data_IF_461149982962
#
_entry.id   IF_461149982962
#
_cell.length_a   1.000
_cell.length_b   1.000
_cell.length_c   1.000
_cell.angle_alpha   90.00
_cell.angle_beta   90.00
_cell.angle_gamma   90.00
#
_symmetry.space_group_name_H-M   'P 1'
#
loop_
_entity.id
_entity.type
_entity.pdbx_description
1 polymer ?
#
# COMPACT_ATOMS: atom_id res chain seq x y z
N UNK A 1 29.84 16.11 -11.57
CA UNK A 1 28.72 16.46 -11.05
C UNK A 1 28.44 16.41 -9.58
N UNK A 2 28.98 15.54 -8.44
CA UNK A 2 28.98 15.50 -7.49
C UNK A 2 29.62 16.63 -6.44
N UNK A 3 30.31 17.23 -6.87
CA UNK A 3 31.24 18.58 -6.67
C UNK A 3 30.09 20.15 -6.82
N UNK A 4 28.64 19.88 -7.58
CA UNK A 4 28.38 20.79 -7.54
C UNK A 4 27.24 21.42 -6.57
N UNK A 5 26.87 20.49 -5.82
CA UNK A 5 26.21 20.69 -4.43
C UNK A 5 26.98 21.02 -3.54
N UNK A 6 27.79 20.29 -3.17
CA UNK A 6 29.08 19.89 -2.48
C UNK A 6 30.16 20.41 -3.18
N UNK A 7 30.46 21.28 -2.93
CA UNK A 7 32.08 21.68 -3.81
C UNK A 7 32.93 20.86 -2.55
N UNK A 8 34.13 19.96 -3.36
CA UNK A 8 34.98 19.30 -2.69
C UNK A 8 35.49 20.18 -1.49
N UNK A 9 36.01 21.62 -1.14
CA UNK A 9 36.22 22.57 -0.62
C UNK A 9 35.34 22.76 0.18
N UNK A 10 34.22 22.71 0.41
CA UNK A 10 33.23 22.75 1.48
C UNK A 10 33.33 22.56 2.44
N UNK A 11 33.41 22.83 4.25
CA UNK A 11 33.64 22.33 5.31
C UNK A 11 33.20 21.24 5.19
N UNK A 12 33.51 20.11 5.69
CA UNK A 12 32.91 18.57 5.97
C UNK A 12 32.69 17.73 4.95
N UNK A 13 32.84 17.70 3.82
CA UNK A 13 32.86 17.01 2.47
C UNK A 13 33.85 15.52 3.49
N UNK A 14 33.06 14.44 3.32
CA UNK A 14 33.65 12.93 3.31
C UNK A 14 34.76 12.49 3.99
N UNK A 15 34.05 11.52 4.76
CA UNK A 15 34.96 10.99 5.69
C UNK A 15 35.41 9.63 5.80
N UNK A 16 34.36 8.66 4.95
CA UNK A 16 34.67 6.91 4.74
C UNK A 16 34.32 6.36 3.56
N UNK A 17 34.90 5.32 3.44
CA UNK A 17 34.21 4.27 2.51
C UNK A 17 32.88 3.77 1.80
N UNK A 18 32.25 3.72 2.83
CA UNK A 18 30.91 3.26 3.35
C UNK A 18 29.73 4.37 3.42
N UNK A 19 30.16 5.14 4.58
CA UNK A 19 29.45 6.60 4.72
C UNK A 19 29.99 7.73 4.39
N UNK A 20 29.10 8.53 3.63
CA UNK A 20 29.63 10.44 3.73
C UNK A 20 29.00 10.69 5.19
N UNK A 21 30.07 11.42 5.54
CA UNK A 21 30.08 12.28 6.77
C UNK A 21 29.64 14.04 5.96
N UNK A 22 28.60 14.51 6.02
CA UNK A 22 28.49 15.71 5.33
C UNK A 22 28.26 17.14 6.12
N UNK A 23 29.11 18.29 6.70
CA UNK A 23 28.18 19.17 6.83
C UNK A 23 27.16 20.59 6.32
N UNK A 24 26.35 20.39 6.46
CA UNK A 24 25.27 21.27 5.60
C UNK A 24 24.99 22.63 6.34
N UNK A 25 25.09 23.60 6.98
CA UNK A 25 24.99 24.83 7.78
C UNK A 25 24.94 24.09 9.59
N UNK A 26 25.88 23.74 9.37
CA UNK A 26 26.17 23.35 10.80
C UNK A 26 25.33 22.01 11.52
N UNK A 27 25.00 21.50 10.15
CA UNK A 27 23.74 20.25 10.76
C UNK A 27 24.74 18.83 10.00
N UNK A 28 25.03 17.88 11.11
CA UNK A 28 26.10 16.60 10.44
C UNK A 28 24.56 15.59 9.59
N UNK A 29 25.11 15.33 8.59
CA UNK A 29 24.47 14.45 7.81
C UNK A 29 25.50 13.17 7.77
N UNK A 30 25.12 11.81 8.38
CA UNK A 30 26.08 10.67 7.93
C UNK A 30 24.99 9.51 6.99
N UNK A 31 25.53 9.79 5.80
CA UNK A 31 24.83 8.81 4.60
C UNK A 31 25.66 7.99 3.65
N UNK A 32 24.84 6.50 3.58
CA UNK A 32 25.34 5.88 2.69
C UNK A 32 25.46 6.32 1.63
N UNK A 33 27.21 6.00 0.94
CA UNK A 33 27.65 6.76 -0.18
C UNK A 33 26.30 7.17 -1.43
N UNK A 34 25.79 5.87 -1.51
CA UNK A 34 24.56 5.41 -2.66
C UNK A 34 23.11 6.57 -2.22
N UNK A 35 22.56 6.49 -1.46
CA UNK A 35 22.02 7.49 -1.03
C UNK A 35 22.56 8.72 -1.13
N UNK A 36 23.32 9.36 -0.84
CA UNK A 36 23.66 11.07 -1.13
C UNK A 36 23.83 11.02 -2.33
N UNK A 37 24.74 10.35 -3.08
CA UNK A 37 24.76 10.67 -4.46
C UNK A 37 23.52 10.49 -5.27
N UNK A 38 22.02 9.39 -5.12
CA UNK A 38 21.27 9.42 -5.78
C UNK A 38 20.49 10.96 -5.11
N UNK A 39 20.41 11.32 -3.68
CA UNK A 39 20.15 12.68 -3.79
C UNK A 39 20.72 13.68 -4.44
N UNK A 40 22.21 13.92 -4.55
CA UNK A 40 22.63 14.87 -5.04
C UNK A 40 22.05 15.35 -6.60
N UNK A 41 22.30 13.58 -7.09
CA UNK A 41 21.62 13.74 -8.39
C UNK A 41 20.62 14.26 -8.45
N UNK A 42 19.44 13.69 -8.15
CA UNK A 42 18.43 13.85 -8.04
C UNK A 42 17.80 15.39 -7.63
N UNK A 43 18.56 15.96 -6.89
CA UNK A 43 17.99 17.89 -5.95
C UNK A 43 19.21 18.45 -7.62
N UNK A 44 20.43 18.13 -8.18
CA UNK A 44 21.09 18.59 -9.62
C UNK A 44 19.74 18.63 -10.37
N UNK A 45 18.83 17.30 -10.82
CA UNK A 45 18.11 17.36 -12.32
C UNK A 45 16.75 18.32 -11.75
N UNK A 46 16.43 18.47 -10.69
CA UNK A 46 15.68 19.69 -9.98
C UNK A 46 15.82 20.43 -10.39
N UNK A 47 16.97 20.97 -9.78
CA UNK A 47 17.41 22.50 -9.98
C UNK A 47 17.49 22.63 -11.73
N UNK A 48 18.04 21.67 -12.29
CA UNK A 48 18.16 21.86 -13.68
C UNK A 48 17.37 21.99 -14.55
N UNK A 49 16.33 21.17 -14.40
CA UNK A 49 15.10 21.00 -15.36
C UNK A 49 13.76 21.67 -14.86
N UNK A 50 13.47 22.01 -13.60
CA UNK A 50 12.31 22.76 -13.18
C UNK A 50 12.50 24.36 -12.56
N UNK A 51 13.72 24.14 -12.14
CA UNK A 51 14.15 25.86 -11.81
C UNK A 51 14.78 26.42 -12.97
N UNK A 52 15.64 25.96 -13.60
CA UNK A 52 16.34 26.78 -14.69
C UNK A 52 16.05 27.16 -15.91
N UNK A 53 14.15 26.44 -16.25
CA UNK A 53 13.76 26.85 -16.96
C UNK A 53 12.17 28.33 -16.82
N UNK A 54 12.93 28.91 -15.26
CA UNK A 54 12.63 30.28 -14.82
C UNK A 54 11.11 29.84 -13.75
N UNK A 55 11.23 28.62 -13.84
CA UNK A 55 10.41 27.88 -12.17
C UNK A 55 10.96 28.91 -11.14
N UNK A 56 10.42 28.44 -9.60
CA UNK A 56 10.41 29.34 -8.66
C UNK A 56 10.74 28.13 -7.82
N UNK A 57 12.09 27.63 -7.22
CA UNK A 57 12.20 26.33 -6.37
C UNK A 57 11.29 26.48 -5.27
N UNK A 58 10.32 25.25 -5.24
CA UNK A 58 9.70 25.06 -3.95
C UNK A 58 10.22 23.60 -3.47
N UNK A 59 10.30 23.93 -1.76
CA UNK A 59 10.33 23.00 -0.85
C UNK A 59 9.42 21.65 -1.20
N UNK A 60 8.65 21.60 -1.63
CA UNK A 60 7.35 20.44 -1.94
C UNK A 60 7.63 19.81 -3.43
N UNK A 61 7.91 20.25 -4.46
CA UNK A 61 8.18 20.37 -5.88
C UNK A 61 9.89 19.50 -5.60
N UNK A 62 10.19 19.76 -4.85
CA UNK A 62 12.07 19.47 -4.95
C UNK A 62 11.95 18.22 -4.07
N UNK A 63 10.99 18.51 -2.87
CA UNK A 63 11.19 17.08 -2.38
C UNK A 63 10.19 15.69 -3.19
N UNK A 64 9.55 16.20 -3.98
CA UNK A 64 8.52 15.47 -4.41
C UNK A 64 9.33 14.40 -5.81
N UNK A 65 10.20 15.52 -6.25
CA UNK A 65 11.21 15.43 -7.55
C UNK A 65 12.61 14.59 -7.04
N UNK A 66 12.76 14.79 -5.50
CA UNK A 66 13.61 13.64 -5.03
C UNK A 66 13.28 12.37 -4.80
N UNK A 67 12.15 12.25 -4.01
CA UNK A 67 11.73 11.21 -4.26
C UNK A 67 11.46 10.30 -5.15
N UNK A 68 10.61 10.49 -5.72
CA UNK A 68 10.34 10.04 -7.20
C UNK A 68 11.86 9.64 -7.98
N UNK A 69 12.74 10.68 -7.83
CA UNK A 69 13.91 9.95 -8.20
C UNK A 69 15.01 8.80 -7.77
N UNK A 70 14.70 9.11 -6.17
CA UNK A 70 15.21 8.36 -5.15
C UNK A 70 14.43 6.60 -5.25
N UNK A 71 13.35 7.17 -5.70
CA UNK A 71 12.14 5.33 -6.12
C UNK A 71 12.89 5.09 -7.21
N UNK A 72 12.76 5.88 -8.20
CA UNK A 72 13.55 5.32 -9.40
C UNK A 72 14.32 4.39 -9.84
N UNK A 73 15.27 4.61 -8.16
CA UNK A 73 16.73 4.45 -7.92
C UNK A 73 16.80 3.13 -7.51
N UNK A 74 15.30 2.85 -6.85
CA UNK A 74 14.80 1.65 -5.47
C UNK A 74 15.95 1.66 -4.83
N UNK A 75 15.76 3.08 -4.40
CA UNK A 75 16.64 3.95 -3.26
C UNK A 75 15.11 4.28 -2.36
N UNK A 76 15.17 3.86 -1.15
CA UNK A 76 14.07 4.18 0.11
C UNK A 76 14.43 5.12 1.26
N UNK A 77 14.30 6.15 1.14
CA UNK A 77 14.94 7.21 2.18
C UNK A 77 14.08 7.66 3.16
N UNK A 78 13.54 8.22 4.11
CA UNK A 78 12.14 8.51 4.72
C UNK A 78 12.11 9.85 4.48
N UNK A 79 10.98 10.12 4.38
CA UNK A 79 10.54 11.70 3.70
C UNK A 79 10.76 12.90 4.67
N UNK A 80 10.57 12.47 5.65
CA UNK A 80 11.20 13.82 6.81
C UNK A 80 12.67 13.76 6.27
N UNK A 81 13.41 13.21 6.62
CA UNK A 81 15.05 12.98 6.29
C UNK A 81 15.21 13.68 4.62
N UNK A 82 14.41 13.60 3.91
CA UNK A 82 14.43 14.16 2.45
C UNK A 82 14.57 15.63 2.84
N UNK A 83 13.09 15.75 2.89
CA UNK A 83 12.87 17.35 3.73
C UNK A 83 13.97 18.23 4.41
N UNK A 84 14.52 17.47 5.23
CA UNK A 84 15.39 18.11 6.24
C UNK A 84 16.97 18.66 5.13
N UNK A 85 16.86 17.44 4.37
CA UNK A 85 18.31 17.71 3.48
C UNK A 85 18.40 18.69 2.33
N UNK A 86 16.72 18.72 1.76
CA UNK A 86 16.53 19.56 0.87
C UNK A 86 16.83 20.91 1.02
N UNK A 87 15.74 21.16 2.39
CA UNK A 87 15.77 22.34 3.15
C UNK A 87 17.31 23.08 3.67
N UNK A 88 18.13 22.25 4.04
CA UNK A 88 19.60 22.43 4.43
C UNK A 88 20.29 22.56 2.83
N UNK A 89 19.94 22.30 2.09
CA UNK A 89 20.86 22.09 0.57
C UNK A 89 20.32 23.68 -0.20
N UNK A 90 18.82 23.78 0.38
CA UNK A 90 18.70 25.34 -0.04
C UNK A 90 19.06 26.32 0.43
N UNK A 91 19.21 26.49 2.00
CA UNK A 91 19.48 27.25 2.50
C UNK A 91 21.46 27.70 2.55
N UNK A 92 21.94 26.50 1.85
CA UNK A 92 23.27 26.09 2.03
C UNK A 92 23.67 26.81 0.27
N UNK A 93 23.04 26.81 -0.68
CA UNK A 93 22.63 27.20 -2.51
C UNK A 93 22.51 28.56 -2.38
N UNK A 94 22.01 29.19 -1.11
CA UNK A 94 21.75 30.60 -0.87
C UNK A 94 23.01 31.37 -0.12
N UNK A 95 23.73 30.31 -0.02
CA UNK A 95 24.81 31.09 1.05
C UNK A 95 26.17 30.76 0.29
N UNK A 96 26.31 30.26 -1.12
CA UNK A 96 27.39 30.07 -1.87
C UNK A 96 26.84 31.06 -3.45
N UNK A 97 27.81 31.88 -3.12
CA UNK A 97 27.57 32.97 -4.60
C UNK A 97 28.23 32.18 -5.46
N UNK A 98 27.42 31.80 -6.63
CA UNK A 98 27.88 31.14 -8.05
C UNK A 98 28.37 30.24 -8.22
N UNK A 99 26.92 29.13 -7.23
CA UNK A 99 26.77 27.89 -7.07
C UNK A 99 26.42 27.05 -8.61
N UNK A 100 27.05 26.52 -9.21
CA UNK A 100 27.14 25.79 -10.27
C UNK A 100 26.43 24.78 -9.94
N UNK A 101 25.30 24.13 -10.79
CA UNK A 101 24.80 22.95 -10.83
C UNK A 101 25.10 22.48 -12.30
N UNK A 102 24.88 21.23 -12.19
CA UNK A 102 24.78 20.27 -13.50
C UNK A 102 26.43 20.51 -14.47
N UNK A 103 26.42 19.95 -15.48
CA UNK A 103 27.93 19.71 -16.34
C UNK A 103 27.52 21.30 -17.34
N UNK A 104 26.68 21.67 -17.28
CA UNK A 104 26.32 23.57 -17.61
C UNK A 104 26.48 24.27 -16.32
N UNK A 105 27.33 25.45 -16.56
CA UNK A 105 26.65 26.63 -15.52
C UNK A 105 25.28 27.45 -15.67
N UNK A 106 24.83 26.92 -14.47
CA UNK A 106 23.52 27.40 -14.37
C UNK A 106 24.38 28.61 -13.52
N UNK A 107 24.16 29.83 -13.79
CA UNK A 107 24.39 30.94 -12.30
C UNK A 107 23.12 31.38 -11.87
N UNK A 108 22.86 30.96 -10.89
CA UNK A 108 21.76 31.43 -9.65
C UNK A 108 22.45 32.59 -9.51
N UNK A 109 21.05 33.66 -10.12
CA UNK A 109 21.04 34.89 -9.70
C UNK A 109 21.04 35.00 -8.54
N UNK A 110 22.11 36.18 -7.70
CA UNK A 110 22.04 36.12 -6.25
C UNK A 110 21.47 37.87 -6.71
N UNK A 111 20.58 38.05 -6.63
CA UNK A 111 19.69 39.20 -6.15
C UNK A 111 19.09 38.80 -4.97
N UNK A 112 19.35 39.21 -4.38
CA UNK A 112 18.81 40.12 -2.76
C UNK A 112 17.68 39.74 -2.55
N UNK A 113 16.66 40.16 -3.11
CA UNK A 113 15.03 39.90 -3.50
C UNK A 113 14.59 38.30 -4.04
N UNK A 114 15.56 37.78 -5.05
CA UNK A 114 15.26 36.57 -5.03
C UNK A 114 15.55 35.79 -3.86
N UNK A 115 16.51 36.11 -3.61
CA UNK A 115 16.89 35.03 -2.46
C UNK A 115 15.84 34.84 -1.17
N UNK A 116 15.28 36.43 -0.72
CA UNK A 116 14.22 36.89 0.30
C UNK A 116 13.09 36.14 -0.09
N UNK A 117 12.66 36.28 -1.56
CA UNK A 117 11.59 35.78 -2.28
C UNK A 117 11.41 33.76 -1.80
N UNK A 118 12.40 33.35 -2.29
CA UNK A 118 13.15 32.00 -1.95
C UNK A 118 12.96 31.90 -0.62
N UNK A 119 13.33 31.91 0.29
CA UNK A 119 12.81 32.37 1.71
C UNK A 119 11.81 32.04 2.57
N UNK A 120 10.84 32.91 1.71
CA UNK A 120 9.75 33.60 2.19
C UNK A 120 8.59 32.58 1.68
N UNK A 121 8.72 31.84 0.56
CA UNK A 121 8.01 30.49 -0.19
C UNK A 121 8.32 29.68 0.73
N UNK A 122 9.91 29.35 0.83
CA UNK A 122 10.20 27.88 1.61
C UNK A 122 9.54 28.37 3.10
N UNK A 123 9.84 29.25 3.89
CA UNK A 123 8.68 29.58 5.08
C UNK A 123 7.47 29.43 4.73
N UNK A 124 6.66 29.48 4.12
CA UNK A 124 5.22 29.36 3.51
C UNK A 124 5.26 28.03 3.66
N UNK A 125 6.19 27.05 3.06
CA UNK A 125 5.31 25.69 2.60
C UNK A 125 5.86 24.99 4.18
N UNK A 126 6.74 25.45 4.67
CA UNK A 126 7.70 24.48 5.98
C UNK A 126 6.00 24.83 7.45
N UNK A 127 5.69 26.25 6.97
CA UNK A 127 4.60 26.08 7.66
C UNK A 127 3.25 25.32 7.14
N UNK A 128 2.88 24.90 5.85
CA UNK A 128 1.92 23.97 5.80
C UNK A 128 2.37 22.45 5.83
N UNK A 129 3.75 21.86 5.30
CA UNK A 129 4.22 21.08 6.27
C UNK A 129 4.40 20.77 7.73
N UNK A 130 4.58 22.15 8.43
CA UNK A 130 4.16 21.92 9.45
C UNK A 130 2.91 21.83 9.99
N UNK A 131 2.11 22.05 8.99
CA UNK A 131 0.44 22.39 10.06
C UNK A 131 -0.17 20.30 9.32
N UNK A 132 0.89 20.49 8.21
CA UNK A 132 0.42 18.74 7.87
C UNK A 132 1.05 17.50 8.61
N UNK A 133 2.39 17.97 8.81
CA UNK A 133 3.50 16.61 9.78
C UNK A 133 2.92 15.96 10.97
N UNK A 134 2.23 17.37 11.75
CA UNK A 134 1.53 17.10 12.95
C UNK A 134 0.39 16.10 12.79
N UNK A 135 -0.27 16.00 11.99
CA UNK A 135 -1.59 15.64 11.11
C UNK A 135 -1.13 14.05 10.98
N UNK A 136 0.21 13.81 10.15
CA UNK A 136 0.88 12.72 9.93
C UNK A 136 1.56 11.91 11.54
N UNK A 137 2.14 12.71 12.01
CA UNK A 137 2.77 11.75 13.41
C UNK A 137 1.99 11.50 14.42
N UNK A 138 0.45 11.51 14.26
CA UNK A 138 -0.33 11.22 15.25
C UNK A 138 -1.23 10.23 14.67
N UNK A 139 -1.04 9.33 13.45
CA UNK A 139 -2.27 8.33 13.13
C UNK A 139 -2.02 7.56 13.93
N UNK A 140 -2.78 7.27 14.56
CA UNK A 140 -2.42 5.95 15.53
C UNK A 140 -2.52 4.60 14.69
N UNK A 141 -1.08 3.97 14.78
CA UNK A 141 -1.36 2.76 13.99
C UNK A 141 -2.10 1.67 14.47
N UNK A 142 -2.74 1.81 13.97
CA UNK A 142 -4.01 0.24 14.33
C UNK A 142 -2.94 -1.01 14.40
N UNK A 143 -2.74 -1.40 15.21
CA UNK A 143 -1.85 -3.43 15.07
C UNK A 143 -2.89 -4.20 14.97
N UNK A 144 -4.34 -4.41 14.72
CA UNK A 144 -5.14 -5.06 14.11
C UNK A 144 -5.32 -5.20 12.67
N UNK A 145 -5.26 -6.89 12.87
CA UNK A 145 -5.18 -7.71 12.06
C UNK A 145 -5.25 -9.55 11.89
N UNK A 146 -5.20 -10.11 10.90
CA UNK A 146 -5.66 -11.21 10.82
C UNK A 146 -5.42 -12.42 11.81
N UNK A 147 -4.06 -11.98 12.40
CA UNK A 147 -3.71 -13.32 13.43
C UNK A 147 -4.26 -12.77 14.98
N UNK A 148 -4.80 -11.95 15.04
CA UNK A 148 -5.80 -11.63 16.58
C UNK A 148 -7.21 -11.85 16.31
N UNK A 149 -7.68 -12.12 14.85
CA UNK A 149 -8.99 -12.54 14.74
C UNK A 149 -9.29 -14.13 15.67
N UNK A 150 -10.68 -13.93 16.03
CA UNK A 150 -10.98 -15.22 16.29
C UNK A 150 -12.27 -16.29 15.81
N UNK A 151 -13.63 -15.09 15.47
CA UNK A 151 -14.81 -15.84 14.54
C UNK A 151 -14.39 -15.31 13.09
N UNK A 152 -15.59 -16.36 12.71
CA UNK A 152 -15.03 -16.27 10.72
C UNK A 152 -17.01 -15.81 10.80
N UNK A 153 -17.76 -15.06 9.45
CA UNK A 153 -18.47 -15.24 9.07
C UNK A 153 -18.68 -15.47 7.67
N UNK A 154 -19.57 -15.92 7.00
CA UNK A 154 -20.36 -16.58 5.83
C UNK A 154 -21.36 -15.95 5.36
N UNK A 155 -21.29 -14.90 4.07
CA UNK A 155 -22.86 -15.14 3.49
C UNK A 155 -23.67 -16.60 3.69
N UNK A 156 -25.12 -16.48 3.86
CA UNK A 156 -25.87 -17.14 3.82
C UNK A 156 -26.58 -17.27 2.37
N UNK A 157 -25.97 -16.47 1.47
CA UNK A 157 -25.88 -17.05 0.26
C UNK A 157 -25.24 -17.49 -0.37
N UNK A 158 -23.89 -18.21 0.70
CA UNK A 158 -23.27 -19.48 -0.11
C UNK A 158 -23.39 -20.80 0.40
N UNK A 159 -24.80 -21.00 1.36
CA UNK A 159 -25.21 -22.29 1.21
C UNK A 159 -26.35 -22.39 0.44
N UNK A 160 -26.97 -21.27 -0.43
CA UNK A 160 -27.72 -21.05 -1.74
C UNK A 160 -27.43 -21.52 -2.40
N UNK A 161 -26.07 -20.67 -3.02
CA UNK A 161 -25.54 -20.70 -4.29
C UNK A 161 -24.50 -21.86 -4.68
N UNK A 162 -23.61 -22.06 -3.37
CA UNK A 162 -22.36 -23.55 -3.49
C UNK A 162 -22.53 -24.43 -2.27
N UNK A 163 -24.12 -24.98 -2.10
CA UNK A 163 -24.29 -25.84 -0.65
C UNK A 163 -23.39 -27.03 -0.67
N UNK A 164 -22.78 -27.28 -1.47
CA UNK A 164 -21.11 -28.18 -1.40
C UNK A 164 -20.29 -27.86 -0.74
N UNK A 165 -19.76 -26.86 -1.46
CA UNK A 165 -18.79 -25.75 -0.72
C UNK A 165 -18.77 -25.03 0.32
N UNK A 166 -20.04 -24.41 0.29
CA UNK A 166 -20.58 -24.20 2.26
C UNK A 166 -20.30 -25.58 3.09
N UNK A 167 -20.97 -26.61 2.86
CA UNK A 167 -21.06 -28.17 3.90
C UNK A 167 -19.64 -28.35 3.84
N UNK A 168 -18.62 -28.36 3.00
CA UNK A 168 -17.37 -28.87 2.97
C UNK A 168 -17.09 -27.63 4.02
N UNK A 169 -16.75 -26.20 3.86
CA UNK A 169 -15.68 -25.26 4.05
C UNK A 169 -16.13 -25.02 5.66
N UNK A 170 -17.86 -25.00 6.30
CA UNK A 170 -18.02 -25.13 7.89
C UNK A 170 -17.64 -26.31 8.25
N UNK A 171 -17.84 -27.63 7.51
CA UNK A 171 -17.22 -28.93 8.08
C UNK A 171 -15.22 -28.47 8.79
N UNK A 172 -14.60 -28.19 7.68
CA UNK A 172 -13.59 -27.73 7.62
C UNK A 172 -12.88 -26.86 9.12
N UNK A 173 -14.24 -25.71 8.95
CA UNK A 173 -13.63 -24.62 10.23
C UNK A 173 -14.23 -25.42 11.57
N UNK A 174 -15.25 -26.45 11.86
CA UNK A 174 -15.32 -27.19 12.91
C UNK A 174 -14.05 -28.07 12.97
N UNK A 175 -13.11 -28.59 12.08
CA UNK A 175 -12.11 -29.13 11.96
C UNK A 175 -10.70 -28.84 12.79
N UNK A 176 -10.59 -27.35 11.84
CA UNK A 176 -9.74 -26.42 12.87
C UNK A 176 -9.84 -25.77 14.37
N UNK A 177 -11.21 -26.16 14.82
CA UNK A 177 -11.76 -25.57 15.81
C UNK A 177 -11.52 -23.96 15.36
N UNK A 178 -12.11 -23.61 14.35
CA UNK A 178 -12.72 -21.98 14.10
C UNK A 178 -14.14 -22.04 13.97
N UNK A 179 -14.54 -20.57 15.32
CA UNK A 179 -16.09 -20.61 15.55
C UNK A 179 -16.58 -19.73 14.30
N UNK A 180 -17.67 -19.78 14.11
CA UNK A 180 -18.19 -19.25 12.97
C UNK A 180 -19.40 -18.84 12.92
N UNK A 181 -20.25 -18.23 12.01
CA UNK A 181 -21.68 -18.01 11.57
C UNK A 181 -22.03 -17.52 10.37
N UNK A 182 -23.29 -17.17 10.42
CA UNK A 182 -23.65 -16.99 9.13
C UNK A 182 -23.92 -15.36 9.08
N UNK A 183 -24.34 -14.88 8.43
CA UNK A 183 -24.90 -13.44 7.89
C UNK A 183 -26.34 -13.67 7.02
N UNK A 184 -27.49 -13.22 7.41
CA UNK A 184 -28.69 -13.10 6.73
C UNK A 184 -28.73 -12.14 6.24
N UNK A 185 -29.45 -12.11 4.86
CA UNK A 185 -30.29 -10.71 4.25
C UNK A 185 -29.07 -9.76 3.26
N UNK A 186 -27.98 -10.43 2.82
CA UNK A 186 -26.93 -10.35 1.91
C UNK A 186 -27.34 -10.90 0.70
N UNK A 187 -27.05 -10.22 -0.20
CA UNK A 187 -27.57 -10.79 -1.76
C UNK A 187 -26.57 -11.26 -2.70
N UNK A 188 -25.05 -11.35 -1.97
CA UNK A 188 -24.38 -12.46 -2.64
C UNK A 188 -23.58 -13.09 -1.56
N UNK A 189 -22.23 -13.91 -2.50
CA UNK A 189 -21.68 -14.18 -1.57
C UNK A 189 -20.43 -13.56 -0.96
N UNK A 190 -19.94 -12.67 -1.57
CA UNK A 190 -18.43 -11.78 -1.49
C UNK A 190 -18.51 -10.89 -0.45
N UNK A 191 -18.70 -11.90 1.29
CA UNK A 191 -18.72 -10.65 2.35
C UNK A 191 -18.12 -10.05 2.76
N UNK A 192 -16.69 -10.55 1.96
CA UNK A 192 -15.31 -9.32 2.63
C UNK A 192 -15.90 -7.85 2.21
N UNK A 193 -16.16 -7.90 0.85
CA UNK A 193 -16.41 -6.28 0.16
C UNK A 193 -17.15 -5.53 0.80
N UNK A 194 -18.39 -5.83 1.63
CA UNK A 194 -19.43 -5.01 2.11
C UNK A 194 -19.16 -4.94 3.43
N UNK A 195 -18.08 -6.03 4.34
CA UNK A 195 -18.67 -5.80 5.43
C UNK A 195 -17.34 -4.91 6.53
N UNK A 196 -17.93 -4.25 7.54
CA UNK A 196 -16.73 -3.08 7.89
C UNK A 196 -15.74 -3.52 8.42
N UNK A 197 -14.75 -2.83 8.00
CA UNK A 197 -13.40 -3.05 8.52
C UNK A 197 -13.45 -2.87 10.43
N UNK A 198 -12.91 -3.80 10.75
CA UNK A 198 -12.15 -4.08 12.60
C UNK A 198 -10.40 -2.88 12.12
N UNK A 199 -10.34 -2.11 12.94
CA UNK A 199 -9.39 -1.61 13.41
C UNK A 199 -8.83 -1.56 14.42
N UNK A 200 -9.75 -1.87 15.78
CA UNK A 200 -9.49 -2.61 17.05
C UNK A 200 -10.21 -3.10 17.67
N UNK A 201 -10.49 -4.04 18.90
CA UNK A 201 -10.87 -5.14 19.55
C UNK A 201 -12.83 -5.13 19.62
N UNK A 202 -13.03 -3.62 19.49
CA UNK A 202 -14.19 -3.26 19.57
C UNK A 202 -14.51 -1.88 18.08
N UNK A 203 -14.05 -1.08 17.86
CA UNK A 203 -13.85 -0.41 16.54
C UNK A 203 -13.98 -0.98 14.80
N UNK A 204 -15.63 -0.42 14.41
CA UNK A 204 -15.55 -0.96 13.14
C UNK A 204 -15.44 0.30 12.18
N UNK A 205 -14.82 0.50 11.06
CA UNK A 205 -15.46 1.08 10.23
C UNK A 205 -16.40 0.98 8.77
N UNK A 206 -17.31 1.29 8.81
CA UNK A 206 -18.73 0.92 7.66
C UNK A 206 -18.23 2.30 6.70
N UNK A 207 -18.29 1.69 5.22
CA UNK A 207 -18.07 2.34 4.39
C UNK A 207 -19.45 2.24 3.32
N UNK A 208 -19.28 2.80 2.56
CA UNK A 208 -20.30 2.31 1.59
C UNK A 208 -20.20 1.66 0.06
N UNK A 209 -20.50 0.27 0.49
CA UNK A 209 -19.89 -0.78 -0.71
C UNK A 209 -21.02 -0.45 -2.04
N UNK A 210 -20.34 0.13 -3.28
CA UNK A 210 -21.34 0.75 -4.43
C UNK A 210 -20.04 0.71 -5.47
N UNK A 211 -19.20 -0.57 -5.32
CA UNK A 211 -18.57 -0.87 -6.85
C UNK A 211 -18.83 -0.45 -7.61
N UNK A 212 -17.56 -0.12 -8.94
CA UNK A 212 -18.26 0.36 -10.27
C UNK A 212 -18.63 -1.05 -11.43
N UNK A 213 -18.07 -2.21 -10.95
CA UNK A 213 -18.36 -3.31 -11.76
C UNK A 213 -19.94 -3.98 -11.08
N UNK A 214 -20.47 -3.43 -10.45
CA UNK A 214 -21.74 -4.10 -10.19
C UNK A 214 -22.99 -2.71 -10.86
N UNK A 215 -22.45 -1.70 -10.76
CA UNK A 215 -23.22 -0.40 -11.75
C UNK A 215 -23.76 -0.61 -12.91
N UNK A 216 -23.50 -1.67 -13.86
CA UNK A 216 -24.24 -2.14 -15.11
C UNK A 216 -25.10 -3.52 -15.36
N UNK A 217 -24.79 -4.46 -14.15
CA UNK A 217 -25.53 -4.83 -14.91
C UNK A 217 -25.78 -6.38 -13.20
N UNK A 218 -25.24 -5.15 -11.96
CA UNK A 218 -25.37 -6.55 -10.72
C UNK A 218 -26.15 -5.74 -9.83
N UNK A 219 -26.84 -4.22 -9.58
CA UNK A 219 -27.66 -3.46 -8.56
C UNK A 219 -28.66 -4.92 -7.93
N UNK A 220 -28.62 -5.80 -8.51
CA UNK A 220 -29.45 -6.75 -7.41
C UNK A 220 -28.41 -7.38 -6.86
N UNK A 221 -27.36 -7.78 -6.52
CA UNK A 221 -26.18 -8.23 -5.52
C UNK A 221 -25.70 -7.24 -4.63
N UNK A 222 -25.84 -5.61 -4.74
CA UNK A 222 -25.51 -4.94 -4.28
C UNK A 222 -26.11 -5.33 -2.24
N UNK A 223 -25.38 -5.17 -1.68
CA UNK A 223 -25.65 -5.88 -0.22
C UNK A 223 -25.79 -4.05 0.24
N UNK A 224 -26.90 -4.19 1.38
CA UNK A 224 -26.82 -2.73 1.98
C UNK A 224 -25.60 -2.66 3.31
N UNK A 225 -24.78 -2.71 3.02
CA UNK A 225 -23.22 -2.47 3.98
C UNK A 225 -23.51 -1.58 5.44
N UNK A 226 -24.43 -0.61 5.26
CA UNK A 226 -25.10 0.30 6.64
C UNK A 226 -25.60 -0.77 7.52
N UNK A 227 -26.50 -0.97 6.74
CA UNK A 227 -27.88 -2.07 7.46
C UNK A 227 -27.12 -3.33 7.55
N UNK A 228 -26.81 -4.00 7.30
CA UNK A 228 -25.98 -5.19 7.75
C UNK A 228 -24.94 -4.95 9.00
N UNK A 229 -23.96 -3.98 9.14
CA UNK A 229 -23.09 -3.52 9.95
C UNK A 229 -23.98 -3.01 11.16
N UNK A 230 -24.99 -2.35 11.22
CA UNK A 230 -25.95 -2.50 12.20
C UNK A 230 -26.69 -3.09 12.53
N UNK A 231 -27.02 -3.84 12.03
CA UNK A 231 -27.70 -5.76 12.33
C UNK A 231 -26.95 -6.45 13.30
N UNK A 232 -25.63 -6.56 12.56
CA UNK A 232 -24.54 -7.59 13.41
C UNK A 232 -23.78 -6.89 14.48
N UNK A 233 -23.36 -5.81 14.71
CA UNK A 233 -22.63 -4.73 15.29
C UNK A 233 -23.29 -3.86 16.25
N UNK A 234 -24.40 -4.41 16.41
CA UNK A 234 -24.57 -3.21 17.22
C UNK A 234 -24.69 -3.01 18.52
N UNK A 235 -23.58 -3.84 19.24
CA UNK A 235 -22.98 -3.23 20.63
C UNK A 235 -21.36 -2.76 20.07
N UNK A 236 -20.75 -2.73 19.12
CA UNK A 236 -19.62 -2.45 19.07
C UNK A 236 -19.85 -0.78 18.32
N UNK A 237 -18.42 -0.20 18.50
CA UNK A 237 -18.30 1.50 18.06
C UNK A 237 -17.94 1.36 16.65
N UNK A 238 -18.81 1.64 15.85
CA UNK A 238 -18.77 2.24 14.43
C UNK A 238 -18.91 3.48 14.41
N UNK A 239 -17.66 3.93 13.03
CA UNK A 239 -17.82 5.35 12.39
C UNK A 239 -18.18 4.96 10.78
N UNK A 240 -19.01 5.52 10.45
CA UNK A 240 -20.20 5.66 9.27
C UNK A 240 -19.11 6.88 8.34
N UNK A 241 -18.64 6.15 7.42
CA UNK A 241 -17.96 7.70 6.34
C UNK A 241 -18.50 7.08 5.07
N UNK A 242 -18.96 8.25 4.31
CA UNK A 242 -19.15 8.67 3.02
C UNK A 242 -18.11 8.10 2.17
N UNK A 243 -17.20 7.31 1.88
CA UNK A 243 -16.46 6.76 1.04
C UNK A 243 -16.56 5.78 0.49
N UNK A 244 -16.66 5.40 -0.96
CA UNK A 244 -16.84 3.90 -1.56
C UNK A 244 -15.27 3.28 -1.68
N UNK A 245 -15.59 1.89 -0.93
CA UNK A 245 -14.81 1.22 -0.68
C UNK A 245 -15.25 -0.58 -0.81
N UNK A 246 -14.28 -1.28 -1.22
CA UNK A 246 -14.56 -2.86 -1.19
C UNK A 246 -13.11 -3.36 0.11
N UNK A 247 -14.13 -4.04 1.00
CA UNK A 247 -13.23 -4.38 1.89
C UNK A 247 -12.32 -5.71 1.63
N UNK A 248 -12.53 -6.12 0.25
CA UNK A 248 -11.39 -6.68 -0.13
C UNK A 248 -10.13 -6.13 -0.82
N UNK A 249 -10.49 -4.36 -0.88
CA UNK A 249 -9.45 -3.52 -0.91
C UNK A 249 -8.68 -2.85 -0.02
N UNK A 250 -8.65 -3.78 1.18
CA UNK A 250 -7.93 -3.55 2.41
C UNK A 250 -7.36 -4.57 2.93
N UNK A 251 -6.40 -4.34 2.96
CA UNK A 251 -5.05 -5.47 3.82
C UNK A 251 -4.47 -5.48 4.59
N UNK A 252 -4.52 -5.67 6.27
CA UNK A 252 -4.32 -5.09 7.11
C UNK A 252 -2.24 -5.96 7.10
N UNK A 253 -1.68 -4.67 7.03
CA UNK A 253 -0.16 -5.04 7.63
C UNK A 253 1.13 -5.03 8.19
N UNK A 254 1.26 -5.23 10.04
CA UNK A 254 2.01 -4.51 10.42
C UNK A 254 1.90 -3.34 10.99
N UNK A 255 0.94 -2.57 11.27
CA UNK A 255 0.24 -1.25 11.47
C UNK A 255 0.40 -0.31 9.91
N UNK A 256 0.37 -0.84 8.91
CA UNK A 256 -0.01 -0.46 7.82
C UNK A 256 -1.45 -0.67 6.88
N UNK A 257 -2.32 0.18 6.35
CA UNK A 257 -3.37 -0.44 5.71
C UNK A 257 -2.33 -0.67 3.89
N UNK A 258 -3.15 -1.55 3.55
CA UNK A 258 -2.42 -1.70 2.20
C UNK A 258 -4.12 -1.68 0.90
N UNK A 259 -4.37 -0.70 0.20
CA UNK A 259 -5.07 -0.58 -0.60
C UNK A 259 -4.22 -0.60 -2.20
N UNK A 260 -5.12 -0.93 -3.46
CA UNK A 260 -5.16 -0.54 -4.57
C UNK A 260 -5.45 1.16 -4.51
N UNK A 261 -4.64 1.71 -5.81
CA UNK A 261 -5.15 2.96 -6.16
C UNK A 261 -6.62 3.21 -6.63
N UNK A 262 -7.35 2.09 -6.72
CA UNK A 262 -8.30 1.76 -7.04
C UNK A 262 -9.50 3.41 -6.76
N UNK A 263 -9.31 3.18 -5.24
CA UNK A 263 -10.35 3.89 -4.38
C UNK A 263 -10.27 5.09 -5.19
N UNK A 264 -9.38 5.93 -5.39
CA UNK A 264 -9.23 6.89 -6.13
C UNK A 264 -10.13 7.24 -7.09
N UNK A 265 -10.63 6.12 -8.17
CA UNK A 265 -11.49 6.57 -9.24
C UNK A 265 -12.58 6.34 -8.92
N UNK A 266 -12.98 5.16 -7.68
CA UNK A 266 -14.22 4.89 -7.22
C UNK A 266 -14.73 6.11 -6.41
N UNK A 267 -14.02 7.37 -6.24
CA UNK A 267 -14.52 8.22 -5.28
C UNK A 267 -14.59 9.84 -6.40
N UNK A 268 -14.37 9.45 -7.62
CA UNK A 268 -14.16 10.41 -8.67
C UNK A 268 -12.98 11.51 -8.35
N UNK A 269 -11.81 10.86 -7.69
CA UNK A 269 -10.13 11.34 -7.45
C UNK A 269 -9.44 11.33 -8.46
N UNK A 270 -8.42 12.14 -8.57
CA UNK A 270 -7.16 11.68 -9.50
C UNK A 270 -6.39 11.04 -8.38
N UNK A 271 -5.72 10.00 -9.53
CA UNK A 271 -4.73 9.11 -8.78
C UNK A 271 -3.82 10.00 -7.80
N UNK A 272 -3.27 9.00 -6.79
CA UNK A 272 -2.85 10.00 -5.78
C UNK A 272 -2.59 11.26 -5.31
N UNK A 273 -4.10 11.75 -5.45
CA UNK A 273 -4.49 12.83 -4.53
C UNK A 273 -4.04 13.28 -3.56
N UNK A 274 -3.07 14.06 -2.73
CA UNK A 274 -2.51 13.75 -1.49
C UNK A 274 -3.75 14.38 -0.48
N UNK A 275 -4.25 14.93 -0.89
CA UNK A 275 -5.65 15.53 0.36
C UNK A 275 -6.60 14.26 0.32
N UNK A 276 -6.85 13.45 -0.61
CA UNK A 276 -7.54 12.41 -0.52
C UNK A 276 -6.96 11.00 0.53
N UNK A 277 -5.31 10.92 -0.15
CA UNK A 277 -5.00 10.22 0.42
C UNK A 277 -4.62 10.40 2.15
N UNK A 278 -4.88 11.24 2.75
CA UNK A 278 -4.57 12.01 3.83
C UNK A 278 -5.90 11.58 4.43
N UNK A 279 -6.83 12.05 3.76
CA UNK A 279 -8.49 11.78 4.31
C UNK A 279 -8.95 10.03 4.53
N UNK A 280 -8.17 9.42 3.66
CA UNK A 280 -8.33 7.56 3.65
C UNK A 280 -7.54 7.14 4.82
N UNK A 281 -6.45 7.80 5.06
CA UNK A 281 -5.71 7.55 6.21
C UNK A 281 -6.24 7.86 7.36
N UNK A 282 -6.97 8.96 7.50
CA UNK A 282 -7.96 9.41 8.67
C UNK A 282 -9.41 8.55 8.36
N UNK A 283 -9.90 8.14 7.60
CA UNK A 283 -10.76 7.59 7.83
C UNK A 283 -10.67 6.20 8.11
N UNK A 284 -9.63 5.22 7.84
CA UNK A 284 -9.20 4.02 7.98
C UNK A 284 -8.36 4.39 9.69
N UNK A 285 -7.98 4.97 10.45
CA UNK A 285 -7.16 5.43 11.54
C UNK A 285 -6.04 4.63 11.33
N UNK A 286 -5.35 5.25 9.96
CA UNK A 286 -4.18 3.76 9.96
C UNK A 286 -3.14 4.91 8.29
N UNK A 287 -1.86 4.40 8.34
CA UNK A 287 -0.90 5.00 7.73
C UNK A 287 -1.38 3.94 6.15
N UNK A 288 -1.78 4.38 4.81
CA UNK A 288 -2.27 3.74 4.08
C UNK A 288 -0.75 3.39 3.03
N UNK A 289 -0.49 2.35 2.32
CA UNK A 289 -0.01 2.02 1.57
C UNK A 289 -0.80 2.31 0.12
N UNK A 290 -0.62 2.72 -0.74
CA UNK A 290 -1.42 2.05 -2.39
C UNK A 290 -0.57 1.38 -3.35
N UNK A 291 -0.73 0.85 -3.38
CA UNK A 291 -0.45 0.19 -4.93
C UNK A 291 -1.36 0.17 -6.45
N UNK A 292 -0.53 -0.05 -7.05
CA UNK A 292 -1.33 0.22 -8.57
C UNK A 292 -1.71 -0.50 -8.81
N UNK A 293 -2.49 -0.35 -9.73
CA UNK A 293 -3.85 -1.23 -9.86
C UNK A 293 -3.72 -1.22 -11.94
N UNK A 294 -3.48 -2.43 -12.14
CA UNK A 294 -3.95 -2.51 -13.53
C UNK A 294 -5.27 -2.43 -13.98
N UNK A 295 -5.91 -1.59 -14.37
CA UNK A 295 -7.14 -1.52 -14.98
C UNK A 295 -6.96 -0.93 -16.34
N UNK A 296 -6.58 -2.37 -17.41
CA UNK A 296 -6.63 -1.75 -18.88
C UNK A 296 -7.69 -2.71 -19.33
N UNK A 297 -9.07 -1.63 -19.39
CA UNK A 297 -9.97 -1.55 -20.90
C UNK A 297 -10.20 -3.10 -20.75
N UNK A 298 -11.30 -3.56 -20.26
CA UNK A 298 -11.88 -4.99 -21.02
C UNK A 298 -11.96 -5.50 -22.58
N UNK A 299 -10.21 -5.26 -23.03
CA UNK A 299 -9.64 -5.88 -23.95
C UNK A 299 -7.75 -6.52 -23.53
N UNK A 300 -7.74 -6.35 -22.02
CA UNK A 300 -6.39 -7.43 -21.63
C UNK A 300 -7.69 -8.44 -20.70
N UNK A 301 -7.44 -9.78 -21.44
CA UNK A 301 -8.47 -11.19 -20.77
C UNK A 301 -7.28 -11.17 -19.14
N UNK A 302 -5.93 -10.08 -18.71
CA UNK A 302 -5.84 -10.18 -17.94
C UNK A 302 -6.11 -9.22 -16.73
N UNK A 303 -6.76 -8.44 -17.32
CA UNK A 303 -7.06 -7.34 -16.29
C UNK A 303 -8.07 -7.55 -15.24
N UNK A 304 -7.41 -6.86 -14.23
CA UNK A 304 -8.21 -7.42 -12.72
C UNK A 304 -9.46 -5.94 -12.82
N UNK A 305 -10.47 -6.63 -12.88
CA UNK A 305 -11.66 -5.20 -13.05
C UNK A 305 -11.79 -5.28 -11.52
N UNK A 306 -11.72 -6.10 -10.72
CA UNK A 306 -12.04 -6.01 -9.47
C UNK A 306 -11.04 -4.39 -8.24
N UNK A 307 -9.68 -5.02 -8.46
CA UNK A 307 -8.68 -4.50 -8.46
C UNK A 307 -8.45 -4.12 -6.58
N UNK A 308 -8.53 -5.50 -5.80
CA UNK A 308 -8.67 -5.95 -4.79
C UNK A 308 -7.51 -6.01 -4.41
N UNK A 309 -6.88 -5.22 -2.94
CA UNK A 309 -5.23 -5.57 -2.84
C UNK A 309 -5.51 -7.17 -2.27
N UNK A 310 -6.04 -8.04 -1.61
CA UNK A 310 -6.38 -9.26 -1.28
C UNK A 310 -6.06 -10.07 -2.41
N UNK A 311 -6.04 -9.80 -3.10
CA UNK A 311 -5.74 -10.66 -4.58
C UNK A 311 -4.64 -10.42 -5.14
N UNK A 312 -4.02 -9.32 -4.50
CA UNK A 312 -2.09 -8.94 -4.60
C UNK A 312 -1.07 -9.69 -3.44
N UNK A 313 -1.72 -8.97 -2.45
CA UNK A 313 -0.91 -9.02 -0.83
C UNK A 313 -1.16 -9.90 0.01
N UNK A 314 -0.68 -10.30 0.67
CA UNK A 314 -0.96 -10.35 2.60
C UNK A 314 0.24 -10.77 3.30
N UNK A 315 -0.01 -10.42 4.71
CA UNK A 315 0.58 -10.34 5.43
C UNK A 315 0.96 -11.43 6.34
N UNK A 316 2.21 -11.66 6.35
CA UNK A 316 2.84 -12.84 6.39
C UNK A 316 3.59 -12.74 7.94
N UNK A 317 3.06 -12.42 8.96
CA UNK A 317 3.55 -11.63 10.67
C UNK A 317 4.80 -10.87 10.35
N UNK A 318 5.16 -10.38 11.16
CA UNK A 318 6.75 -9.17 11.14
C UNK A 318 6.77 -7.91 10.51
N UNK A 319 7.50 -8.48 9.63
CA UNK A 319 7.71 -7.15 8.68
C UNK A 319 7.47 -7.70 6.76
N UNK A 320 6.67 -9.28 7.36
CA UNK A 320 7.14 -9.79 6.11
C UNK A 320 5.25 -9.80 4.95
N UNK A 321 5.56 -9.59 3.81
CA UNK A 321 4.54 -9.96 2.95
C UNK A 321 4.51 -10.38 1.57
N UNK A 322 3.31 -11.47 1.70
CA UNK A 322 3.34 -12.48 0.27
C UNK A 322 2.78 -11.81 -0.29
N UNK A 323 3.09 -12.05 -1.83
CA UNK A 323 2.71 -10.84 -3.01
C UNK A 323 2.37 -12.21 -3.83
N UNK A 324 1.53 -12.21 -4.29
CA UNK A 324 1.23 -13.14 -5.61
C UNK A 324 2.07 -12.75 -6.99
N UNK A 325 2.08 -14.15 -8.02
CA UNK A 325 2.39 -14.16 -9.07
C UNK A 325 2.25 -13.10 -10.39
N UNK A 326 1.81 -11.84 -9.81
CA UNK A 326 1.43 -10.84 -10.44
C UNK A 326 2.56 -10.88 -11.69
N UNK A 327 3.93 -10.81 -11.32
CA UNK A 327 4.64 -10.91 -12.15
C UNK A 327 4.54 -11.52 -13.68
N UNK A 328 4.20 -12.58 -13.46
CA UNK A 328 4.00 -13.45 -14.88
C UNK A 328 2.99 -12.64 -15.42
N UNK A 329 2.04 -11.56 -15.20
CA UNK A 329 1.51 -10.96 -16.51
C UNK A 329 1.40 -9.58 -16.40
N UNK A 330 1.96 -9.18 -15.17
CA UNK A 330 2.35 -7.38 -14.99
C UNK A 330 3.92 -7.59 -14.76
N UNK A 331 4.92 -7.31 -15.08
CA UNK A 331 6.12 -7.42 -14.56
C UNK A 331 6.73 -6.09 -13.75
N UNK A 332 6.53 -5.38 -14.65
CA UNK A 332 6.36 -3.72 -14.59
C UNK A 332 5.94 -3.42 -13.15
N UNK A 333 4.49 -3.70 -13.07
CA UNK A 333 3.32 -3.12 -12.17
C UNK A 333 4.07 -4.44 -10.56
N UNK A 334 4.77 -5.60 -10.92
CA UNK A 334 4.82 -6.41 -9.64
C UNK A 334 6.22 -5.64 -8.65
N UNK A 335 6.86 -4.82 -10.14
CA UNK A 335 8.27 -4.26 -9.17
C UNK A 335 7.62 -3.33 -8.37
N UNK A 336 7.20 -2.18 -8.92
CA UNK A 336 6.57 -1.66 -8.77
C UNK A 336 5.68 -1.70 -7.14
N UNK A 337 4.84 -2.87 -6.92
CA UNK A 337 4.29 -3.25 -6.16
C UNK A 337 5.44 -3.41 -4.92
N UNK A 338 6.13 -4.17 -5.20
CA UNK A 338 7.66 -4.51 -4.83
C UNK A 338 8.09 -3.20 -3.81
N UNK A 339 8.44 -2.68 -4.81
CA UNK A 339 8.89 -1.29 -4.26
C UNK A 339 7.83 -0.31 -3.27
N UNK A 340 7.33 -0.20 -3.60
CA UNK A 340 6.20 0.23 -2.49
C UNK A 340 5.79 -0.68 -1.06
N UNK A 341 5.78 -1.78 -0.99
CA UNK A 341 5.75 -2.60 0.09
C UNK A 341 7.62 -2.45 0.67
N UNK A 342 8.62 -2.83 0.29
CA UNK A 342 10.02 -2.69 0.65
C UNK A 342 10.17 -1.14 1.30
N UNK A 343 9.44 0.11 0.18
CA UNK A 343 9.65 1.45 1.19
C UNK A 343 9.24 1.60 2.31
N UNK A 344 8.42 0.82 2.65
CA UNK A 344 7.68 1.05 4.34
C UNK A 344 8.40 0.06 5.31
N UNK A 345 9.42 -0.71 4.71
CA UNK A 345 10.12 -1.87 5.78
C UNK A 345 10.01 -3.21 5.28
N UNK A 346 9.07 -3.65 4.10
CA UNK A 346 8.22 -4.71 4.76
C UNK A 346 9.74 -5.73 3.50
N UNK A 347 9.76 -6.93 4.03
CA UNK A 347 10.34 -8.04 3.35
C UNK A 347 9.34 -9.19 2.48
N UNK A 348 9.53 -8.57 0.98
CA UNK A 348 8.39 -9.26 0.06
C UNK A 348 8.70 -10.19 -0.13
N UNK A 349 8.27 -11.67 -0.27
CA UNK A 349 7.77 -12.96 -0.55
C UNK A 349 7.25 -12.69 -2.07
N UNK A 350 7.70 -12.87 -2.94
CA UNK A 350 6.74 -13.29 -4.46
C UNK A 350 6.74 -14.73 -4.65
N UNK A 351 5.33 -14.99 -4.85
CA UNK A 351 4.86 -16.36 -4.82
C UNK A 351 5.44 -16.55 -6.15
N UNK A 352 6.45 -17.21 -6.48
CA UNK A 352 6.69 -17.25 -7.85
C UNK A 352 6.70 -19.44 -8.18
N UNK A 353 5.71 -19.80 -9.32
CA UNK A 353 6.04 -21.01 -9.39
C UNK A 353 6.27 -21.91 -10.74
N UNK A 354 7.10 -22.65 -10.04
CA UNK A 354 8.36 -23.48 -11.15
C UNK A 354 7.76 -24.70 -11.31
N UNK A 355 6.63 -24.40 -12.36
CA UNK A 355 5.89 -25.88 -12.73
C UNK A 355 5.69 -25.78 -14.50
N UNK A 356 5.72 -27.16 -15.09
CA UNK A 356 5.97 -27.22 -16.60
C UNK A 356 4.51 -26.65 -16.71
N UNK A 357 4.23 -25.46 -17.59
CA UNK A 357 2.27 -25.24 -18.14
C UNK A 357 1.98 -24.29 -17.08
N UNK A 358 2.56 -23.61 -16.41
CA UNK A 358 1.81 -22.79 -15.21
C UNK A 358 -0.11 -22.71 -15.43
N UNK A 359 -1.03 -22.71 -14.56
CA UNK A 359 -2.24 -22.41 -14.73
C UNK A 359 -2.54 -21.31 -14.38
N UNK A 360 -2.71 -20.27 -15.21
CA UNK A 360 -2.54 -18.94 -14.99
C UNK A 360 -4.23 -18.17 -14.43
N UNK A 361 -5.26 -19.67 -14.75
CA UNK A 361 -6.84 -18.72 -14.21
C UNK A 361 -6.53 -19.23 -12.87
N UNK A 362 -5.97 -19.69 -12.03
CA UNK A 362 -6.18 -20.32 -10.15
C UNK A 362 -5.08 -19.67 -9.88
N UNK A 363 -4.01 -19.56 -10.69
CA UNK A 363 -2.63 -19.74 -9.34
C UNK A 363 -2.43 -18.08 -8.99
N UNK A 364 -3.30 -17.32 -9.50
CA UNK A 364 -3.28 -16.30 -8.72
C UNK A 364 -3.43 -15.65 -7.26
N UNK A 365 -5.09 -16.67 -7.11
CA UNK A 365 -5.53 -16.70 -5.78
C UNK A 365 -5.35 -17.12 -4.42
N UNK A 366 -3.82 -17.81 -4.63
CA UNK A 366 -3.51 -18.60 -3.88
C UNK A 366 -3.27 -17.56 -2.03
N UNK A 367 -3.18 -16.23 -2.92
CA UNK A 367 -2.81 -14.93 -1.99
C UNK A 367 -4.25 -15.00 -1.08
N UNK A 368 -5.62 -15.25 -1.54
CA UNK A 368 -6.51 -15.17 -0.88
C UNK A 368 -6.97 -16.28 -0.27
N UNK A 369 -6.24 -16.47 0.85
CA UNK A 369 -6.28 -17.29 1.68
C UNK A 369 -6.87 -16.79 2.93
N UNK A 370 -7.40 -17.35 3.72
CA UNK A 370 -7.94 -16.98 4.92
C UNK A 370 -7.04 -17.00 6.32
N UNK A 371 -7.10 -16.61 6.76
CA UNK A 371 -6.18 -15.99 8.26
C UNK A 371 -7.04 -16.35 9.50
N UNK A 372 -7.23 -17.03 10.65
CA UNK A 372 -7.97 -16.68 11.75
C UNK A 372 -6.87 -17.18 12.95
N UNK A 373 -6.50 -16.27 13.71
CA UNK A 373 -5.58 -16.81 14.38
C UNK A 373 -4.16 -17.01 13.89
N UNK A 374 -4.04 -18.30 14.59
CA UNK A 374 -2.93 -19.49 14.28
C UNK A 374 -3.33 -20.43 12.94
N UNK A 375 -4.31 -20.02 12.47
CA UNK A 375 -4.85 -21.19 11.46
C UNK A 375 -5.36 -20.57 9.97
N UNK A 376 -4.51 -21.22 9.06
CA UNK A 376 -4.62 -20.59 7.81
C UNK A 376 -5.44 -21.84 6.86
N UNK A 377 -6.26 -21.53 6.28
CA UNK A 377 -7.23 -21.85 5.33
C UNK A 377 -6.91 -21.59 3.45
N UNK A 378 -5.84 -22.34 2.98
CA UNK A 378 -5.85 -21.76 1.53
C UNK A 378 -6.17 -22.39 0.50
N UNK A 379 -7.01 -21.57 -0.33
CA UNK A 379 -7.40 -22.25 -1.99
C UNK A 379 -6.66 -23.05 -2.76
N UNK A 380 -6.98 -23.99 -2.87
CA UNK A 380 -6.54 -24.80 -3.87
C UNK A 380 -7.52 -25.27 -5.01
N UNK A 381 -6.38 -25.49 -5.71
CA UNK A 381 -7.47 -25.69 -7.44
C UNK A 381 -7.40 -27.53 -7.85
N UNK A 382 -6.77 -28.35 -7.58
CA UNK A 382 -6.09 -29.40 -7.63
C UNK A 382 -5.29 -29.49 -9.16
N UNK A 383 -4.33 -28.60 -9.39
CA UNK A 383 -3.18 -28.23 -10.45
C UNK A 383 -1.79 -28.20 -9.68
N UNK A 384 -0.80 -28.61 -10.17
CA UNK A 384 0.82 -28.55 -9.94
C UNK A 384 1.10 -27.55 -8.47
N UNK A 385 0.71 -26.20 -8.93
CA UNK A 385 1.42 -25.43 -8.36
C UNK A 385 0.43 -25.19 -6.95
N UNK A 386 -0.24 -26.07 -6.54
CA UNK A 386 -0.93 -25.85 -5.31
C UNK A 386 0.08 -26.51 -3.97
N UNK A 387 0.80 -27.07 -4.51
CA UNK A 387 1.67 -27.79 -3.29
C UNK A 387 2.58 -27.01 -3.26
N UNK A 388 3.35 -25.73 -4.26
CA UNK A 388 4.47 -24.82 -3.96
C UNK A 388 3.60 -23.77 -3.02
N UNK A 389 2.28 -23.29 -3.67
CA UNK A 389 1.61 -22.42 -2.76
C UNK A 389 1.56 -22.72 -1.88
N UNK A 390 1.37 -23.96 -1.31
CA UNK A 390 1.23 -24.14 0.55
C UNK A 390 2.56 -24.32 1.24
N UNK A 391 3.38 -24.45 0.59
CA UNK A 391 4.79 -24.28 0.92
C UNK A 391 5.35 -23.10 1.15
N UNK A 392 5.14 -22.08 0.30
CA UNK A 392 4.96 -20.85 0.06
C UNK A 392 4.56 -19.74 1.78
N UNK A 393 3.06 -20.09 1.81
CA UNK A 393 2.37 -19.88 2.81
C UNK A 393 2.96 -20.50 4.40
N UNK A 394 3.56 -21.92 4.33
CA UNK A 394 3.54 -22.56 5.53
C UNK A 394 5.16 -21.59 6.22
N UNK A 395 6.02 -21.88 4.76
CA UNK A 395 7.59 -20.93 5.41
C UNK A 395 7.43 -19.35 5.77
N UNK A 396 6.37 -18.90 5.71
CA UNK A 396 6.26 -17.38 5.11
C UNK A 396 5.33 -17.35 7.19
N UNK A 397 4.62 -18.27 7.22
CA UNK A 397 3.51 -17.98 8.60
C UNK A 397 4.17 -19.23 9.42
N UNK A 398 5.50 -19.40 10.01
CA UNK A 398 5.59 -20.20 10.91
C UNK A 398 5.13 -20.62 12.40
N UNK A 399 4.69 -21.58 12.73
CA UNK A 399 3.93 -21.78 13.89
C UNK A 399 1.98 -21.58 13.00
N UNK A 400 2.19 -21.27 12.32
CA UNK A 400 0.49 -21.35 11.97
C UNK A 400 -0.04 -22.73 11.04
N UNK A 401 -1.46 -23.29 11.25
CA UNK A 401 -1.98 -24.52 11.05
C UNK A 401 -2.14 -24.55 9.88
N UNK A 402 -1.85 -24.74 9.07
CA UNK A 402 -2.59 -24.80 7.30
C UNK A 402 -2.75 -25.75 6.66
N UNK A 403 -4.16 -25.56 6.27
CA UNK A 403 -4.97 -26.35 5.20
C UNK A 403 -5.32 -26.20 3.86
N UNK A 404 -5.07 -26.63 3.10
CA UNK A 404 -5.72 -26.78 1.59
C UNK A 404 -7.06 -26.75 1.70
N UNK A 405 -8.13 -25.76 0.92
CA UNK A 405 -9.41 -26.18 0.51
C UNK A 405 -9.57 -25.70 -0.78
N UNK A 406 -10.07 -26.86 -1.43
CA UNK A 406 -10.62 -26.80 -2.56
C UNK A 406 -11.92 -25.66 -3.30
N UNK A 407 -11.32 -24.52 -4.12
CA UNK A 407 -12.43 -23.93 -4.27
C UNK A 407 -12.48 -23.02 -5.93
N UNK A 408 -12.02 -24.25 -6.75
CA UNK A 408 -11.94 -24.47 -8.24
C UNK A 408 -13.14 -23.61 -8.33
N UNK A 409 -14.88 -24.32 -7.75
CA UNK A 409 -15.64 -23.61 -8.50
C UNK A 409 -16.41 -21.95 -8.16
N UNK A 410 -16.13 -21.33 -6.88
CA UNK A 410 -16.02 -20.14 -6.83
C UNK A 410 -14.66 -19.26 -7.38
N UNK A 411 -13.46 -19.57 -7.58
CA UNK A 411 -12.47 -19.30 -8.16
C UNK A 411 -12.52 -18.65 -9.58
N UNK A 412 -13.75 -19.34 -10.36
CA UNK A 412 -13.72 -19.02 -11.31
C UNK A 412 -14.75 -17.70 -11.47
N UNK A 413 -15.34 -17.32 -10.48
CA UNK A 413 -15.98 -16.01 -10.64
C UNK A 413 -15.10 -14.35 -9.62
N UNK A 414 -13.64 -15.05 -9.97
CA UNK A 414 -13.15 -13.99 -9.52
C UNK A 414 -12.61 -13.58 -8.17
N UNK A 415 -13.07 -14.80 -7.21
CA UNK A 415 -12.65 -14.08 -6.06
C UNK A 415 -12.54 -15.91 -5.30
N UNK A 416 -11.82 -16.34 -4.08
CA UNK A 416 -11.41 -17.31 -3.60
C UNK A 416 -11.91 -16.85 -2.05
N UNK A 417 -11.24 -17.50 -1.10
CA UNK A 417 -11.84 -17.84 0.31
C UNK A 417 -11.77 -16.90 1.56
N UNK A 418 -10.48 -15.88 1.39
CA UNK A 418 -10.81 -14.46 1.75
C UNK A 418 -11.67 -13.71 1.75
N UNK A 419 -12.11 -13.72 0.55
CA UNK A 419 -13.46 -12.95 -0.26
C UNK A 419 -14.74 -13.57 0.24
N UNK A 420 -15.07 -14.81 0.10
CA UNK A 420 -16.35 -15.13 0.43
C UNK A 420 -16.25 -15.82 2.28
N UNK A 421 -15.34 -15.05 2.89
CA UNK A 421 -15.29 -14.57 4.27
C UNK A 421 -15.03 -13.41 5.24
N UNK A 422 -15.61 -12.83 5.92
CA UNK A 422 -15.33 -11.47 6.78
C UNK A 422 -14.92 -12.58 8.63
N UNK A 423 -13.34 -12.18 8.96
CA UNK A 423 -12.91 -12.68 10.25
C UNK A 423 -12.75 -11.22 10.56
N UNK A 424 -13.38 -11.46 11.99
CA UNK A 424 -13.03 -10.64 13.20
C UNK A 424 -12.94 -11.55 14.00
N UNK A 425 -12.37 -10.29 15.19
CA UNK A 425 -11.86 -10.06 17.03
C UNK A 425 -13.61 -10.41 17.38
N UNK A 426 -13.80 -11.75 18.04
CA UNK A 426 -15.47 -11.59 18.98
C UNK A 426 -14.90 -11.23 20.41
#
# INVERSE_FOLDING_TARGET
>A
MKKYLLDPKAPGAFTSEVMHKVVLNGIDFELPENIWDAIDDAFGNYWNVEVGYGGWPDLNSAVSSISNWLQNKHIIFPIDKIVTIVDVMFDWIEQVPGAILGDEEVVIPHSYEATEKIRQEIKKQERHLKDILPSMSVIPVSNFNDTLTNFVYISDKLKEFYPRTYSRLTKLFNEMDIEWGEIEGTKDIWIRDYMPIQISDDRFIVYNYNPDYLKESGEEYLTDSHAIADGILNHCNKSHYDITLDGGNVVTCAGHLVLTDKVFQENGKEKYDPDYSDYISHVLDSRVIFLPWHCDNSKDPNADIYGHADGLVHWAGDNRVLMTNHRDSFPEEADEIRYRLEAVGFEVIEMLFDVPNPNRDYNWAYINYLQVGNKIIVPTFGIPEDKQALEYIRDANPGCVVRGFRMREIAKNGGAIHCITWNIKK
#
